data_IF_423855599861
#
_entry.id   IF_423855599861
#
_cell.length_a   1.000
_cell.length_b   1.000
_cell.length_c   1.000
_cell.angle_alpha   90.00
_cell.angle_beta   90.00
_cell.angle_gamma   90.00
#
_symmetry.space_group_name_H-M   'P 1'
#
loop_
_entity.id
_entity.type
_entity.pdbx_description
1 polymer ?
#
# COMPACT_ATOMS: atom_id res chain seq x y z
N UNK A 1 21.86 1.61 -22.26
CA UNK A 1 21.97 1.85 -21.07
C UNK A 1 21.20 0.64 -19.70
N UNK A 2 21.59 -0.41 -19.32
CA UNK A 2 20.64 -1.06 -18.62
C UNK A 2 20.22 -0.22 -17.27
N UNK A 3 18.75 -0.30 -17.06
CA UNK A 3 17.80 -0.31 -16.44
C UNK A 3 18.45 -0.79 -14.92
N UNK A 4 18.70 0.01 -14.04
CA UNK A 4 18.70 -0.92 -12.85
C UNK A 4 17.44 -1.10 -12.46
N UNK A 5 17.54 -2.93 -11.71
CA UNK A 5 16.08 -3.49 -11.09
C UNK A 5 15.40 -2.96 -10.67
N UNK A 6 14.07 -2.61 -11.07
CA UNK A 6 12.89 -2.23 -10.57
C UNK A 6 12.66 -2.39 -8.44
N UNK A 7 12.88 -1.52 -7.95
CA UNK A 7 13.44 -1.66 -6.58
C UNK A 7 12.46 -1.74 -5.55
N UNK A 8 11.47 -2.58 -5.08
CA UNK A 8 10.74 -2.18 -4.06
C UNK A 8 11.20 -2.05 -2.84
N UNK A 9 10.98 -0.59 -1.73
CA UNK A 9 11.48 -0.55 -0.71
C UNK A 9 10.53 -0.99 0.12
N UNK A 10 10.93 -1.81 0.94
CA UNK A 10 9.92 -2.05 2.04
C UNK A 10 10.47 -1.81 3.50
N UNK A 11 10.13 -1.06 4.37
CA UNK A 11 10.64 -1.11 5.37
C UNK A 11 10.25 -2.48 6.27
N UNK A 12 11.30 -2.66 6.92
CA UNK A 12 11.24 -4.21 8.01
C UNK A 12 10.12 -4.01 8.49
N UNK A 13 9.40 -2.83 9.23
CA UNK A 13 8.35 -2.92 10.21
C UNK A 13 7.47 -2.75 9.46
N UNK A 14 7.07 -2.74 8.13
CA UNK A 14 5.86 -3.25 7.26
C UNK A 14 5.24 -3.88 7.70
N UNK A 15 3.62 -4.01 8.01
CA UNK A 15 3.19 -5.67 8.29
C UNK A 15 2.53 -5.81 6.39
N UNK A 16 2.38 -6.23 5.15
CA UNK A 16 2.13 -6.67 3.95
C UNK A 16 2.18 -8.00 4.10
N UNK A 17 0.50 -7.87 4.10
CA UNK A 17 -0.44 -9.38 3.63
C UNK A 17 0.56 -10.05 2.44
N UNK A 18 0.46 -11.35 2.24
CA UNK A 18 1.81 -11.83 1.48
C UNK A 18 0.16 -12.10 0.12
N UNK A 19 -0.79 -11.60 0.40
CA UNK A 19 -2.20 -11.63 -0.71
C UNK A 19 -2.08 -10.23 -1.26
N UNK A 20 -0.90 -9.24 -0.54
CA UNK A 20 -1.21 -7.96 -1.25
C UNK A 20 -0.68 -7.98 -2.71
N UNK A 21 -0.90 -7.52 -4.03
CA UNK A 21 -0.71 -7.06 -4.96
C UNK A 21 0.37 -5.81 -5.11
N UNK A 22 1.77 -5.97 -5.51
CA UNK A 22 2.57 -4.83 -5.46
C UNK A 22 3.34 -4.87 -6.64
N UNK A 23 3.54 -3.43 -7.48
CA UNK A 23 3.77 -3.15 -8.51
C UNK A 23 5.17 -2.93 -8.20
N UNK A 24 6.02 -2.11 -9.19
CA UNK A 24 7.32 -2.37 -9.58
C UNK A 24 7.86 -1.22 -9.01
N UNK A 25 8.92 -0.22 -8.32
CA UNK A 25 9.53 0.75 -8.01
C UNK A 25 8.44 1.51 -7.14
N UNK A 26 7.94 0.71 -5.89
CA UNK A 26 7.33 1.10 -4.88
C UNK A 26 8.00 1.09 -3.53
N UNK A 27 7.64 2.48 -2.61
CA UNK A 27 7.71 2.25 -1.58
C UNK A 27 7.35 2.61 -0.13
N UNK A 28 7.57 1.76 0.43
CA UNK A 28 6.65 1.57 1.89
C UNK A 28 6.94 1.99 3.02
N UNK A 29 6.74 3.19 4.15
CA UNK A 29 7.81 3.17 5.52
C UNK A 29 7.17 2.51 6.14
N UNK A 30 7.33 2.84 7.26
CA UNK A 30 7.54 1.66 9.04
C UNK A 30 6.31 1.93 9.11
N UNK A 31 5.75 0.89 10.01
CA UNK A 31 4.59 -0.06 10.04
C UNK A 31 3.38 0.28 9.56
N UNK A 32 3.49 0.81 7.90
CA UNK A 32 2.67 0.93 7.66
C UNK A 32 1.80 -1.01 7.11
N UNK A 33 0.64 -0.74 7.56
CA UNK A 33 -0.36 -2.45 7.16
C UNK A 33 -0.64 -2.28 5.95
N UNK A 34 -0.78 -3.36 4.73
CA UNK A 34 -1.16 -3.55 3.45
C UNK A 34 -2.37 -5.04 3.85
N UNK A 35 -3.96 -5.02 3.84
CA UNK A 35 -4.22 -6.45 4.27
C UNK A 35 -4.44 -7.20 3.10
N UNK A 36 -5.20 -8.37 3.33
CA UNK A 36 -5.22 -9.19 2.13
C UNK A 36 -6.09 -8.35 0.71
N UNK A 37 -5.53 -8.75 -1.04
CA UNK A 37 -6.30 -8.15 -1.89
C UNK A 37 -6.15 -6.80 -1.75
N UNK A 38 -4.80 -5.76 -1.25
CA UNK A 38 -4.80 -4.96 -1.61
C UNK A 38 -3.74 -4.26 -2.72
N UNK A 39 -4.00 -4.09 -3.41
CA UNK A 39 -3.02 -3.38 -5.01
C UNK A 39 -2.25 -2.25 -4.93
N UNK A 40 -1.17 -1.85 -5.23
CA UNK A 40 -0.52 -0.87 -5.13
C UNK A 40 0.12 -0.94 -6.47
N UNK A 41 -0.12 0.36 -7.70
CA UNK A 41 0.22 0.26 -8.78
C UNK A 41 1.85 0.56 -8.57
N UNK A 42 2.55 1.31 -9.63
CA UNK A 42 3.81 1.12 -10.09
C UNK A 42 4.36 2.41 -9.53
N UNK A 43 5.61 2.48 -8.89
CA UNK A 43 5.91 4.25 -9.02
C UNK A 43 5.21 4.72 -7.47
N UNK A 44 4.37 4.37 -6.88
CA UNK A 44 3.26 4.35 -5.71
C UNK A 44 4.54 4.39 -4.29
N UNK A 45 4.81 5.54 -4.12
CA UNK A 45 4.98 6.06 -2.12
C UNK A 45 4.18 6.18 -1.52
N UNK A 46 4.50 5.40 -0.04
CA UNK A 46 3.40 4.97 0.87
C UNK A 46 4.17 5.40 2.31
N UNK A 47 3.92 6.25 2.76
CA UNK A 47 4.56 7.07 4.18
C UNK A 47 4.39 6.23 5.07
N UNK A 48 4.97 6.35 6.37
CA UNK A 48 4.95 5.22 7.61
C UNK A 48 3.33 5.57 8.37
N UNK A 49 2.94 4.67 8.93
CA UNK A 49 1.94 4.25 9.89
C UNK A 49 0.26 4.34 8.87
N UNK A 50 0.39 4.10 8.07
CA UNK A 50 -0.57 4.13 6.96
C UNK A 50 -1.70 2.44 6.87
N UNK A 51 -3.08 2.15 7.34
CA UNK A 51 -3.92 1.22 6.81
C UNK A 51 -4.17 1.31 5.52
N UNK A 52 -4.13 0.09 4.84
CA UNK A 52 -4.63 -0.16 3.55
C UNK A 52 -5.72 -1.45 3.45
N UNK A 53 -6.84 -0.85 3.95
CA UNK A 53 -8.00 -2.26 4.03
C UNK A 53 -7.68 -3.18 2.66
N UNK A 54 -8.26 -4.25 3.17
CA UNK A 54 -8.72 -5.37 1.82
C UNK A 54 -9.37 -4.75 1.07
N UNK A 55 -8.93 -5.49 -0.16
CA UNK A 55 -9.82 -5.05 -1.98
C UNK A 55 -9.88 -3.79 -1.95
N UNK A 56 -8.59 -2.57 -1.64
CA UNK A 56 -8.19 -1.40 -1.50
C UNK A 56 -7.46 -1.70 -3.10
N UNK A 57 -7.84 -0.79 -4.27
CA UNK A 57 -6.61 -0.54 -5.14
C UNK A 57 -6.53 0.97 -5.15
N UNK A 58 -4.79 1.06 -5.19
CA UNK A 58 -4.18 2.42 -5.89
C UNK A 58 -3.57 2.26 -6.96
N UNK A 59 -3.62 3.61 -7.67
CA UNK A 59 -3.34 3.67 -8.93
C UNK A 59 -1.51 4.04 -9.18
N UNK A 60 -0.87 3.86 -10.22
CA UNK A 60 0.39 4.03 -10.21
C UNK A 60 0.92 5.64 -9.55
N UNK A 61 2.16 5.72 -9.78
CA UNK A 61 2.77 7.39 -9.39
C UNK A 61 1.84 8.05 -8.45
N UNK A 62 1.16 7.18 -7.54
CA UNK A 62 0.63 7.73 -6.15
C UNK A 62 1.46 8.08 -5.36
N UNK A 63 1.10 9.12 -4.34
CA UNK A 63 1.78 9.74 -3.00
C UNK A 63 0.89 9.39 -1.84
N UNK A 64 0.75 8.35 -1.02
CA UNK A 64 0.69 8.65 0.39
C UNK A 64 1.13 8.93 1.58
N UNK A 65 0.74 9.85 1.97
CA UNK A 65 1.84 10.22 3.57
C UNK A 65 1.72 9.66 4.28
N UNK A 66 1.49 10.04 5.90
CA UNK A 66 1.76 9.39 6.73
C UNK A 66 0.47 9.28 7.35
N UNK A 67 -0.25 7.98 8.35
CA UNK A 67 -0.83 8.15 9.01
C UNK A 67 -2.93 8.14 8.51
N UNK A 68 -3.04 8.11 7.40
CA UNK A 68 -3.96 7.54 6.51
C UNK A 68 -4.52 6.02 6.69
N UNK A 69 -6.23 6.44 6.41
CA UNK A 69 -7.10 5.05 6.94
C UNK A 69 -7.33 5.14 5.37
N UNK A 70 -7.18 3.79 4.51
CA UNK A 70 -7.92 4.23 3.30
C UNK A 70 -9.00 2.44 3.08
N UNK A 71 -9.77 2.59 2.61
CA UNK A 71 -10.47 1.58 2.04
C UNK A 71 -11.18 1.35 3.53
N UNK A 72 -11.56 1.86 4.22
CA UNK A 72 -11.90 0.85 5.87
C UNK A 72 -13.73 0.95 5.46
N UNK A 73 -14.22 -0.19 6.04
CA UNK A 73 -15.61 -0.74 6.40
C UNK A 73 -16.17 0.93 6.33
N UNK A 74 -17.32 1.16 5.48
CA UNK A 74 -18.33 2.19 5.35
C UNK A 74 -19.04 2.24 6.96
N UNK A 75 -18.98 3.70 7.32
CA UNK A 75 -19.72 3.84 8.68
C UNK A 75 -21.39 4.23 8.43
N UNK A 76 -21.82 3.36 7.68
CA UNK A 76 -23.12 2.83 7.49
C UNK A 76 -23.96 2.38 8.02
N UNK A 77 -24.92 2.42 9.16
CA UNK A 77 -25.87 1.38 10.08
C UNK A 77 -26.32 -0.02 9.53
N UNK A 78 -26.43 0.21 8.20
CA UNK A 78 -26.80 -1.03 7.18
C UNK A 78 -25.57 -1.68 5.93
N UNK A 79 -24.78 -1.13 6.30
CA UNK A 79 -23.99 -1.93 6.01
C UNK A 79 -23.42 -3.54 6.62
N UNK A 80 -23.81 -4.25 6.24
CA UNK A 80 -23.90 -5.99 6.60
C UNK A 80 -22.93 -6.81 5.68
#
# INVERSE_FOLDING_TARGET
MGQEPEAIHIHPTAIISPKANLGQNISIGAYTLLEDNVTIGDGTSIGNHNTICQGTTIGSNCTIFHNCSIGESPQDLKYA
#
